data_IF_722967596398
#
_entry.id   IF_722967596398
#
_cell.length_a   1.000
_cell.length_b   1.000
_cell.length_c   1.000
_cell.angle_alpha   90.00
_cell.angle_beta   90.00
_cell.angle_gamma   90.00
#
_symmetry.space_group_name_H-M   'P 1'
#
loop_
_entity.id
_entity.type
_entity.pdbx_description
1 polymer ?
#
# COMPACT_ATOMS: atom_id res chain seq x y z
N UNK A 1 -11.23 15.31 -21.02
CA UNK A 1 -10.98 13.78 -20.84
C UNK A 1 -9.85 13.07 -20.32
N UNK A 2 -8.67 12.58 -21.40
CA UNK A 2 -7.88 11.93 -21.29
C UNK A 2 -6.55 12.49 -20.43
N UNK A 3 -7.09 13.82 -20.67
CA UNK A 3 -5.39 15.41 -19.73
C UNK A 3 -5.77 15.21 -18.33
N UNK A 4 -7.29 15.41 -18.70
CA UNK A 4 -8.00 15.96 -16.83
C UNK A 4 -7.92 14.50 -16.33
N UNK A 5 -8.21 13.29 -16.42
CA UNK A 5 -7.56 12.29 -15.34
C UNK A 5 -6.14 11.94 -15.63
N UNK A 6 -5.12 12.06 -16.29
CA UNK A 6 -3.41 12.51 -16.02
C UNK A 6 -3.14 13.51 -15.36
N UNK A 7 -4.09 14.81 -14.92
CA UNK A 7 -3.60 16.20 -13.98
C UNK A 7 -4.14 15.33 -12.71
N UNK A 8 -5.75 14.94 -12.90
CA UNK A 8 -6.05 14.39 -11.65
C UNK A 8 -4.88 13.30 -10.87
N UNK A 9 -4.28 12.68 -11.01
CA UNK A 9 -3.37 11.44 -11.16
C UNK A 9 -1.65 12.43 -10.39
N UNK A 10 -1.68 13.38 -11.28
CA UNK A 10 -0.67 13.64 -10.49
C UNK A 10 -0.84 14.67 -9.51
N UNK A 11 -2.16 15.14 -8.94
CA UNK A 11 -1.95 15.82 -7.72
C UNK A 11 -1.83 15.56 -6.08
N UNK A 12 -2.16 13.83 -6.43
CA UNK A 12 -2.01 13.51 -4.82
C UNK A 12 -0.66 12.65 -5.16
N UNK A 13 0.06 12.76 -3.74
CA UNK A 13 0.98 11.86 -3.22
C UNK A 13 0.41 10.67 -2.57
N UNK A 14 0.29 9.38 -3.08
CA UNK A 14 0.41 8.00 -2.34
C UNK A 14 1.54 7.98 -1.72
N UNK A 15 1.52 7.65 0.01
CA UNK A 15 2.24 7.19 0.98
C UNK A 15 1.86 5.61 1.13
N UNK A 16 2.83 4.37 1.06
CA UNK A 16 2.60 3.54 1.02
C UNK A 16 3.56 2.85 2.44
N UNK A 17 2.82 2.40 3.37
CA UNK A 17 3.82 1.93 4.51
C UNK A 17 4.04 0.77 4.79
N UNK A 18 4.78 0.10 4.64
CA UNK A 18 5.36 -1.39 4.28
C UNK A 18 4.97 -1.85 3.27
N UNK A 19 6.09 -2.39 2.49
CA UNK A 19 6.44 -2.82 1.18
C UNK A 19 6.39 -4.32 1.07
N UNK A 20 5.89 -5.12 1.85
CA UNK A 20 5.77 -6.70 1.50
C UNK A 20 4.24 -7.32 0.77
N UNK A 21 3.94 -7.65 1.18
CA UNK A 21 2.40 -8.34 -0.33
C UNK A 21 1.98 -8.10 -0.32
N UNK A 22 1.38 -6.86 0.26
CA UNK A 22 0.67 -5.79 -0.24
C UNK A 22 1.09 -4.55 -0.79
N UNK A 23 1.90 -3.65 0.18
CA UNK A 23 2.26 -2.67 -0.62
C UNK A 23 3.27 -2.50 -1.57
N UNK A 24 3.93 -4.06 -2.03
CA UNK A 24 4.30 -3.49 -3.47
C UNK A 24 3.85 -3.92 -4.36
N UNK A 25 2.70 -4.95 -4.25
CA UNK A 25 1.76 -4.91 -5.67
C UNK A 25 0.76 -3.41 -5.60
N UNK A 26 0.69 -2.64 -4.34
CA UNK A 26 -0.09 -1.52 -4.14
C UNK A 26 0.64 -0.61 -5.27
N UNK A 27 1.54 -0.54 -4.75
CA UNK A 27 3.07 0.58 -5.74
C UNK A 27 2.63 0.22 -7.23
N UNK A 28 2.34 -1.12 -7.76
CA UNK A 28 2.98 -1.63 -9.11
C UNK A 28 1.83 -1.08 -9.94
N UNK A 29 0.66 -1.01 -9.05
CA UNK A 29 -0.71 -1.16 -9.53
C UNK A 29 -0.91 0.55 -9.87
N UNK A 30 -1.14 1.01 -8.75
CA UNK A 30 -0.79 2.24 -8.88
C UNK A 30 0.35 3.31 -9.84
N UNK A 31 1.34 2.64 -9.92
CA UNK A 31 2.62 3.23 -11.11
C UNK A 31 1.93 2.68 -12.73
N UNK A 32 1.28 1.58 -12.71
CA UNK A 32 0.79 1.05 -13.79
C UNK A 32 -0.76 2.19 -14.72
N UNK A 33 -1.66 2.35 -13.22
CA UNK A 33 -2.39 3.43 -13.53
C UNK A 33 -1.96 5.17 -13.53
N UNK A 34 -0.77 4.91 -13.82
CA UNK A 34 -0.41 6.50 -14.12
C UNK A 34 -0.40 7.57 -12.74
N UNK A 35 -0.62 6.43 -11.66
CA UNK A 35 -0.40 8.05 -10.66
C UNK A 35 0.84 8.08 -10.30
N UNK A 36 1.56 9.54 -10.03
CA UNK A 36 2.31 10.27 -10.64
C UNK A 36 3.22 10.15 -9.24
N UNK A 37 2.81 10.23 -8.22
CA UNK A 37 3.82 10.64 -7.50
C UNK A 37 3.63 9.87 -5.80
N UNK A 38 4.58 8.98 -5.99
CA UNK A 38 4.32 7.94 -4.90
C UNK A 38 5.35 7.78 -3.64
N UNK A 39 5.37 7.17 -2.88
CA UNK A 39 6.07 7.95 -1.34
C UNK A 39 6.00 6.12 -0.55
N UNK A 40 7.37 5.78 -0.86
CA UNK A 40 7.56 4.41 -0.18
C UNK A 40 8.32 4.02 1.16
N UNK A 41 7.78 3.50 1.92
CA UNK A 41 8.13 3.75 3.41
C UNK A 41 8.36 1.82 3.29
N UNK A 42 9.43 1.39 3.92
CA UNK A 42 10.16 0.38 4.75
C UNK A 42 11.48 0.28 5.02
N UNK A 43 11.61 -0.41 6.47
CA UNK A 43 13.26 -0.47 6.81
C UNK A 43 13.88 -2.07 6.44
N UNK A 44 13.21 -2.94 5.50
CA UNK A 44 13.44 -4.19 5.65
C UNK A 44 14.53 -4.18 4.32
N UNK A 45 14.96 -5.40 3.93
CA UNK A 45 16.16 -5.67 2.76
C UNK A 45 14.65 -7.25 2.14
N UNK A 46 15.41 -7.18 1.23
CA UNK A 46 14.52 -8.13 0.49
C UNK A 46 15.11 -9.27 0.61
N UNK A 47 14.52 -10.28 1.11
CA UNK A 47 14.57 -11.96 1.34
C UNK A 47 14.34 -12.56 0.24
N UNK A 48 14.67 -14.27 0.54
CA UNK A 48 14.31 -14.77 -0.63
C UNK A 48 12.64 -15.64 -0.36
N UNK A 49 12.82 -15.67 1.11
CA UNK A 49 11.54 -15.88 1.81
C UNK A 49 10.30 -14.63 1.19
N UNK A 50 10.64 -13.77 0.56
CA UNK A 50 9.58 -12.63 0.32
C UNK A 50 9.18 -13.14 -0.89
N UNK A 51 9.72 -13.82 -1.91
CA UNK A 51 9.51 -13.62 -3.32
C UNK A 51 8.24 -14.39 -3.50
N UNK A 52 7.77 -15.41 -2.86
CA UNK A 52 6.49 -16.17 -3.09
C UNK A 52 5.51 -15.26 -3.29
N UNK A 53 4.87 -14.34 -2.37
CA UNK A 53 4.50 -12.87 -2.37
C UNK A 53 4.17 -11.89 -2.89
N UNK A 54 5.59 -11.12 -2.66
CA UNK A 54 6.61 -9.85 -2.46
C UNK A 54 6.67 -9.41 -4.30
N UNK A 55 6.28 -8.42 -4.76
CA UNK A 55 6.62 -7.91 -6.11
C UNK A 55 8.32 -7.68 -6.00
N UNK A 56 9.11 -8.41 -6.17
CA UNK A 56 10.80 -8.80 -6.12
C UNK A 56 11.07 -10.03 -6.70
N UNK A 57 12.30 -9.63 -7.42
CA UNK A 57 13.16 -10.98 -7.87
C UNK A 57 14.33 -11.10 -7.52
N UNK A 58 14.59 -12.63 -7.76
CA UNK A 58 15.95 -12.75 -7.38
C UNK A 58 17.17 -12.50 -6.68
N UNK A 59 17.71 -11.18 -8.14
CA UNK A 59 18.17 -10.37 -8.25
C UNK A 59 18.06 -9.07 -7.13
N UNK A 60 17.08 -8.92 -6.25
CA UNK A 60 16.75 -8.25 -5.58
C UNK A 60 17.27 -8.38 -4.23
N UNK A 61 17.50 -9.78 -3.70
CA UNK A 61 17.63 -10.19 -2.65
C UNK A 61 18.92 -9.41 -1.96
N UNK A 62 18.82 -9.09 -0.62
CA UNK A 62 19.90 -8.33 -0.17
C UNK A 62 19.57 -6.95 -0.48
N UNK A 63 18.99 -6.04 -1.62
CA UNK A 63 18.99 -5.05 -1.47
C UNK A 63 18.22 -4.58 -0.49
N UNK A 64 17.82 -3.11 -0.25
CA UNK A 64 16.79 -2.14 0.80
C UNK A 64 15.38 -2.79 -0.38
N UNK A 65 14.25 -2.75 0.31
CA UNK A 65 12.66 -2.98 -0.65
C UNK A 65 12.60 -1.76 -1.08
N UNK A 66 13.31 -0.73 -0.50
CA UNK A 66 12.26 0.79 -0.60
C UNK A 66 13.45 1.21 -2.20
N UNK A 67 14.63 0.31 -2.20
CA UNK A 67 15.45 1.20 -3.17
C UNK A 67 15.35 -0.05 -4.52
N UNK A 68 14.78 -1.15 -4.31
CA UNK A 68 14.60 -2.74 -5.33
C UNK A 68 13.50 -2.09 -5.64
N UNK A 69 12.19 -1.51 -4.90
CA UNK A 69 10.67 -0.96 -5.71
C UNK A 69 10.78 -0.26 -6.68
N UNK A 70 11.95 0.76 -5.74
CA UNK A 70 11.50 2.17 -6.69
C UNK A 70 12.13 2.27 -8.11
N UNK A 71 13.19 1.22 -8.28
CA UNK A 71 13.93 0.99 -9.63
C UNK A 71 12.96 0.51 -9.98
N UNK A 72 12.22 -0.76 -9.61
CA UNK A 72 10.89 -1.47 -10.56
C UNK A 72 10.02 -0.92 -11.28
N UNK A 73 9.42 0.10 -10.26
CA UNK A 73 8.33 1.20 -10.65
C UNK A 73 9.27 2.24 -11.79
N UNK A 74 9.99 2.55 -11.89
CA UNK A 74 10.96 3.54 -12.71
C UNK A 74 10.41 2.76 -14.23
N UNK A 75 11.07 1.38 -13.91
CA UNK A 75 11.17 0.60 -15.35
C UNK A 75 9.24 0.10 -16.21
N UNK A 76 8.80 0.87 -14.96
CA UNK A 76 7.32 0.47 -15.43
C UNK A 76 6.88 2.18 -16.01
N UNK A 77 7.04 3.19 -15.40
CA UNK A 77 7.22 4.45 -15.44
C UNK A 77 8.15 5.32 -14.98
N UNK A 78 8.50 5.86 -16.58
CA UNK A 78 10.03 6.59 -15.90
C UNK A 78 9.64 8.20 -15.20
N UNK A 79 8.07 8.45 -16.32
CA UNK A 79 7.94 9.71 -15.39
C UNK A 79 7.39 10.11 -13.53
N UNK A 80 7.22 8.86 -13.25
CA UNK A 80 7.05 8.51 -11.57
C UNK A 80 7.73 9.53 -10.56
N UNK A 81 7.55 10.26 -9.47
CA UNK A 81 8.65 10.79 -9.11
C UNK A 81 8.09 10.09 -7.47
N UNK A 82 8.76 9.37 -7.32
CA UNK A 82 9.13 8.27 -5.78
C UNK A 82 10.02 8.94 -4.92
N UNK A 83 9.72 9.16 -3.85
CA UNK A 83 10.28 9.41 -2.75
C UNK A 83 10.45 7.66 -1.75
N UNK A 84 11.25 8.16 -1.10
CA UNK A 84 11.76 6.45 -0.59
C UNK A 84 12.72 6.87 0.96
N UNK A 85 11.71 6.06 2.31
CA UNK A 85 12.55 6.66 3.24
C UNK A 85 12.44 4.75 3.86
N UNK A 86 13.87 4.21 4.57
CA UNK A 86 14.25 3.31 4.56
C UNK A 86 14.45 3.66 6.55
N UNK A 87 13.01 3.29 6.85
CA UNK A 87 12.78 3.65 8.25
C UNK A 87 11.73 2.91 8.81
N UNK A 88 12.08 3.02 10.10
CA UNK A 88 11.02 1.99 10.83
C UNK A 88 10.04 3.28 11.39
N UNK A 89 8.41 2.85 11.22
CA UNK A 89 7.54 3.73 11.61
C UNK A 89 7.49 3.44 12.85
N UNK A 90 6.98 4.52 13.52
CA UNK A 90 6.66 4.92 15.29
C UNK A 90 5.28 5.59 15.28
N UNK A 91 5.34 5.52 16.47
CA UNK A 91 4.16 6.97 16.94
C UNK A 91 4.86 8.15 17.07
N UNK A 92 5.89 8.11 17.04
CA UNK A 92 6.65 10.11 17.45
C UNK A 92 7.17 10.26 15.94
N UNK A 93 7.00 9.32 14.80
CA UNK A 93 7.50 9.88 13.76
C UNK A 93 6.61 9.55 11.94
N UNK A 94 5.58 8.65 12.87
CA UNK A 94 4.88 8.52 11.40
C UNK A 94 3.91 9.84 10.80
N UNK A 95 3.25 10.26 12.03
CA UNK A 95 3.06 11.46 11.15
C UNK A 95 3.68 12.68 10.78
N UNK A 96 5.01 12.89 11.17
CA UNK A 96 6.21 13.76 10.40
C UNK A 96 5.91 13.26 8.92
N UNK A 97 6.32 11.67 8.85
CA UNK A 97 7.06 11.37 7.45
C UNK A 97 5.46 11.32 6.20
N UNK A 98 4.32 10.68 6.86
CA UNK A 98 3.15 10.84 6.01
C UNK A 98 2.43 12.90 5.81
N UNK A 99 3.41 13.41 6.43
CA UNK A 99 2.94 15.40 6.19
C UNK A 99 2.31 15.17 4.92
N UNK A 100 2.81 15.36 4.11
CA UNK A 100 2.99 15.61 2.23
C UNK A 100 2.08 14.60 1.66
N UNK A 101 1.53 13.49 2.26
CA UNK A 101 0.78 12.12 1.25
C UNK A 101 -1.31 12.63 1.59
N UNK A 102 -1.37 12.67 0.66
CA UNK A 102 -2.98 12.54 0.44
C UNK A 102 -3.98 11.50 0.64
N UNK A 103 -3.54 10.46 0.68
CA UNK A 103 -3.66 9.17 1.17
C UNK A 103 -2.33 8.34 1.23
N UNK A 104 -3.16 7.35 2.07
CA UNK A 104 -1.88 6.56 2.98
C UNK A 104 -2.35 5.63 3.00
N UNK A 105 -1.41 4.12 1.89
CA UNK A 105 -2.05 2.73 2.16
C UNK A 105 -1.47 2.34 3.29
N UNK A 106 -2.06 1.69 4.37
CA UNK A 106 -1.36 0.97 5.73
C UNK A 106 -1.34 -0.32 5.34
N UNK A 107 0.31 -0.72 5.07
CA UNK A 107 0.39 -2.11 4.55
C UNK A 107 1.00 -3.48 5.21
N UNK A 108 1.79 -2.82 6.25
CA UNK A 108 2.11 -3.64 7.41
C UNK A 108 2.19 -4.43 8.00
N UNK A 109 2.61 -5.93 8.61
CA UNK A 109 2.37 -7.19 8.43
C UNK A 109 1.98 -7.29 10.32
N UNK A 110 2.57 -6.62 10.98
CA UNK A 110 2.24 -6.20 12.79
C UNK A 110 1.06 -5.89 12.87
N UNK A 111 -0.03 -7.04 13.54
CA UNK A 111 -1.25 -6.09 14.03
C UNK A 111 -1.12 -4.44 15.04
N UNK A 112 0.06 -4.97 15.95
CA UNK A 112 0.29 -3.95 16.52
C UNK A 112 0.76 -2.48 15.97
N UNK A 113 1.84 -2.62 14.69
CA UNK A 113 2.01 -1.90 13.80
C UNK A 113 0.71 -1.15 13.18
N UNK A 114 -0.03 -1.73 12.93
CA UNK A 114 -1.04 -1.57 12.48
C UNK A 114 -2.38 -0.70 13.06
N UNK A 115 -2.46 -1.51 13.99
CA UNK A 115 -3.37 -0.59 15.37
C UNK A 115 -2.45 1.07 15.58
N UNK A 116 -1.24 0.82 16.40
CA UNK A 116 -0.50 2.34 16.41
C UNK A 116 -0.53 3.44 14.87
N UNK A 117 -0.33 2.86 13.74
CA UNK A 117 0.16 3.66 12.37
C UNK A 117 -1.49 4.43 12.53
N UNK A 118 -3.04 3.47 12.62
CA UNK A 118 -3.93 3.96 12.10
C UNK A 118 -4.33 5.15 13.40
N UNK A 119 -3.83 4.92 15.08
CA UNK A 119 -4.20 5.58 16.00
C UNK A 119 -3.62 7.15 15.45
N UNK A 120 -2.45 6.71 15.22
CA UNK A 120 -1.42 7.85 15.05
C UNK A 120 -1.44 8.84 13.86
N UNK A 121 -2.35 8.51 12.97
CA UNK A 121 -2.18 8.67 11.86
C UNK A 121 -3.92 9.96 11.59
N UNK A 122 -4.75 9.35 12.07
CA UNK A 122 -6.14 10.02 12.78
C UNK A 122 -6.03 10.57 13.77
N UNK A 123 -5.15 10.79 14.64
CA UNK A 123 -4.84 11.81 15.89
C UNK A 123 -4.29 13.02 15.28
N UNK A 124 -3.79 12.43 14.15
CA UNK A 124 -2.61 13.56 13.21
C UNK A 124 -3.40 14.34 12.48
N UNK A 125 -4.56 13.42 11.48
CA UNK A 125 -4.93 14.54 10.40
C UNK A 125 -6.56 13.68 10.24
N UNK A 126 -6.90 14.97 9.77
CA UNK A 126 -8.82 14.84 10.36
C UNK A 126 -8.64 14.89 8.70
N UNK A 127 -7.89 14.90 7.10
CA UNK A 127 -8.63 15.46 6.32
C UNK A 127 -7.85 14.60 5.25
N UNK A 128 -6.76 13.71 6.00
CA UNK A 128 -5.98 12.24 5.09
C UNK A 128 -6.78 11.05 4.82
N UNK A 129 -6.79 10.68 3.94
CA UNK A 129 -7.74 9.12 3.32
C UNK A 129 -6.85 8.11 3.98
N UNK A 130 -7.09 6.95 4.82
CA UNK A 130 -6.10 6.26 4.84
C UNK A 130 -7.17 4.98 4.63
N UNK A 131 -6.30 4.39 3.91
CA UNK A 131 -6.67 2.92 3.20
C UNK A 131 -6.32 1.33 4.44
N UNK A 132 -6.52 1.06 5.00
CA UNK A 132 -6.01 -0.50 5.75
C UNK A 132 -6.41 -1.43 5.21
N UNK A 133 -5.50 -2.58 5.40
CA UNK A 133 -5.87 -3.99 4.62
C UNK A 133 -5.78 -4.81 6.27
N UNK A 134 -7.10 -5.96 5.74
CA UNK A 134 -6.92 -6.78 6.93
C UNK A 134 -7.79 -8.03 6.53
N UNK A 135 -7.26 -9.25 7.06
CA UNK A 135 -8.01 -10.35 6.28
C UNK A 135 -7.50 -10.43 5.02
N UNK A 136 -6.18 -11.13 4.69
CA UNK A 136 -5.84 -11.90 3.41
C UNK A 136 -5.14 -12.95 3.21
N UNK A 137 -4.97 -13.71 4.49
CA UNK A 137 -4.06 -15.03 4.53
C UNK A 137 -5.06 -15.65 3.96
N UNK A 138 -4.39 -17.26 3.53
CA UNK A 138 -5.40 -18.62 3.17
C UNK A 138 -4.93 -18.60 1.21
N UNK A 139 -5.96 -19.25 0.61
CA UNK A 139 -6.14 -19.45 -0.30
C UNK A 139 -7.50 -19.51 -0.70
N UNK A 140 -8.30 -19.43 -1.68
CA UNK A 140 -9.44 -19.28 -2.28
C UNK A 140 -10.32 -18.23 -1.47
N UNK A 141 -11.61 -18.32 -1.67
CA UNK A 141 -12.55 -17.50 -1.40
C UNK A 141 -12.33 -16.16 -1.90
N UNK A 142 -12.20 -15.93 -2.76
CA UNK A 142 -11.96 -14.18 -3.98
C UNK A 142 -12.69 -13.29 -3.10
N UNK A 143 -14.02 -13.99 -3.66
CA UNK A 143 -15.27 -12.98 -3.61
C UNK A 143 -15.24 -12.43 -1.95
N UNK A 144 -14.55 -12.99 -1.04
CA UNK A 144 -14.55 -12.82 0.39
C UNK A 144 -13.76 -10.99 0.87
N UNK A 145 -13.08 -11.00 -0.22
CA UNK A 145 -12.25 -9.43 0.08
C UNK A 145 -12.86 -8.39 -0.59
N UNK A 146 -13.58 -7.59 0.03
CA UNK A 146 -14.42 -6.24 0.50
C UNK A 146 -13.47 -5.22 0.33
N UNK A 147 -13.88 -4.08 0.20
CA UNK A 147 -13.49 -2.23 0.40
C UNK A 147 -14.87 -2.27 0.93
N UNK A 148 -14.26 -1.64 2.30
CA UNK A 148 -15.42 -1.31 3.41
C UNK A 148 -14.82 0.37 3.51
N UNK A 149 -15.81 1.39 3.48
CA UNK A 149 -16.31 2.50 4.22
C UNK A 149 -15.87 2.05 5.83
N UNK A 150 -15.27 2.45 6.22
CA UNK A 150 -15.53 2.02 8.10
C UNK A 150 -15.84 4.06 8.67
N UNK A 151 -14.99 5.06 8.08
CA UNK A 151 -15.25 6.06 8.49
C UNK A 151 -15.22 7.13 6.83
N UNK A 152 -15.78 8.70 7.26
CA UNK A 152 -15.65 9.27 6.58
C UNK A 152 -14.13 9.01 5.03
N UNK A 153 -13.18 9.41 6.37
CA UNK A 153 -11.44 9.10 5.09
C UNK A 153 -11.27 7.98 5.78
N UNK A 154 -11.59 6.65 6.04
CA UNK A 154 -11.02 5.37 6.39
C UNK A 154 -11.58 4.18 5.97
N UNK A 155 -11.26 3.24 5.14
CA UNK A 155 -10.87 2.45 4.40
C UNK A 155 -10.89 1.27 5.00
N UNK A 156 -11.32 -0.02 5.03
CA UNK A 156 -10.51 -1.30 4.97
C UNK A 156 -11.00 -2.46 3.88
N UNK A 157 -9.71 -3.04 3.40
CA UNK A 157 -9.98 -3.77 2.49
C UNK A 157 -9.39 -5.01 2.49
N UNK A 158 -10.24 -6.03 2.45
CA UNK A 158 -9.74 -7.33 2.87
C UNK A 158 -11.42 -8.18 3.01
N UNK A 159 -10.58 -9.48 3.89
CA UNK A 159 -12.16 -10.17 3.98
C UNK A 159 -12.40 -10.23 6.05
N UNK A 160 -11.58 -9.14 7.07
CA UNK A 160 -11.45 -8.99 8.25
C UNK A 160 -10.96 -10.40 9.14
N UNK A 161 -11.30 -11.29 8.77
CA UNK A 161 -11.32 -12.75 9.57
C UNK A 161 -9.56 -13.19 9.34
N UNK A 162 -9.63 -13.59 7.94
CA UNK A 162 -8.30 -14.71 7.31
C UNK A 162 -7.11 -14.21 8.19
N UNK A 163 -6.55 -14.60 8.70
CA UNK A 163 -5.31 -14.53 9.77
C UNK A 163 -4.49 -15.41 9.28
N UNK A 164 -2.91 -15.17 9.15
CA UNK A 164 -1.97 -16.16 9.13
C UNK A 164 -2.21 -17.43 10.07
N UNK A 165 -2.53 -17.70 11.56
CA UNK A 165 -3.06 -17.83 12.62
C UNK A 165 -3.73 -18.88 12.17
N UNK A 166 -5.28 -18.63 11.67
CA UNK A 166 -5.96 -19.33 10.94
C UNK A 166 -6.05 -20.43 9.50
N UNK A 167 -4.93 -19.42 8.75
CA UNK A 167 -4.96 -20.22 7.57
C UNK A 167 -3.84 -20.79 7.27
N UNK A 168 -2.58 -20.60 8.24
CA UNK A 168 -1.01 -21.26 7.89
C UNK A 168 -0.47 -20.34 7.18
N UNK A 169 -0.58 -20.01 5.71
CA UNK A 169 -0.24 -18.98 5.31
C UNK A 169 -0.76 -17.49 4.25
N UNK A 170 0.49 -16.99 3.79
CA UNK A 170 0.10 -16.01 2.88
C UNK A 170 -0.04 -16.30 1.35
N UNK A 171 -0.57 -16.11 0.65
CA UNK A 171 -0.55 -16.29 -0.64
C UNK A 171 -0.42 -15.08 -1.86
N UNK A 172 0.61 -15.31 -2.80
CA UNK A 172 0.68 -14.36 -3.64
C UNK A 172 -0.88 -13.17 -4.25
N UNK A 173 -1.66 -15.02 -5.02
CA UNK A 173 -3.06 -14.35 -5.09
C UNK A 173 -4.27 -13.38 -4.11
N UNK A 174 -3.89 -14.22 -2.95
CA UNK A 174 -4.65 -12.90 -2.08
C UNK A 174 -4.40 -12.17 -1.70
N UNK A 175 -3.03 -11.69 -1.15
CA UNK A 175 -1.92 -10.69 -1.30
C UNK A 175 -2.06 -9.93 -2.70
N UNK A 176 -2.09 -10.12 -3.57
CA UNK A 176 -2.44 -9.21 -4.72
C UNK A 176 -3.92 -8.67 -5.19
N UNK A 177 -4.85 -9.71 -4.41
CA UNK A 177 -6.21 -9.39 -4.66
C UNK A 177 -6.59 -8.35 -3.85
N UNK A 178 -5.83 -8.58 -2.67
CA UNK A 178 -6.27 -7.61 -1.72
C UNK A 178 -6.02 -6.03 -2.18
N UNK A 179 -4.19 -5.92 -2.36
CA UNK A 179 -3.62 -4.81 -3.04
C UNK A 179 -4.95 -4.30 -4.34
N UNK A 180 -5.19 -5.18 -5.16
CA UNK A 180 -6.05 -4.21 -5.84
C UNK A 180 -7.36 -3.53 -5.46
N UNK A 181 -7.65 -4.12 -4.48
CA UNK A 181 -9.08 -3.63 -4.24
C UNK A 181 -8.08 -2.03 -3.26
N UNK A 182 -7.15 -2.07 -2.81
CA UNK A 182 -6.86 -1.20 -1.93
C UNK A 182 -6.19 -0.01 -3.06
N UNK A 183 -5.42 -0.50 -4.20
CA UNK A 183 -5.19 0.54 -5.42
C UNK A 183 -6.23 1.04 -6.01
N UNK A 184 -7.21 0.29 -6.68
CA UNK A 184 -8.40 0.60 -7.27
C UNK A 184 -9.23 1.87 -6.04
N UNK A 185 -9.52 1.44 -5.33
CA UNK A 185 -9.98 2.19 -4.26
C UNK A 185 -9.24 3.77 -3.94
N UNK A 186 -7.89 3.78 -4.17
CA UNK A 186 -6.90 4.86 -4.19
C UNK A 186 -7.19 5.84 -5.38
N UNK A 187 -7.32 4.92 -6.34
CA UNK A 187 -7.72 5.58 -7.96
C UNK A 187 -9.04 6.14 -7.71
N UNK A 188 -10.02 5.13 -7.21
CA UNK A 188 -11.02 5.96 -7.15
C UNK A 188 -11.64 7.48 -6.70
N UNK A 189 -10.96 7.44 -5.72
CA UNK A 189 -10.66 8.46 -4.58
C UNK A 189 -9.97 9.84 -5.23
N UNK A 190 -8.71 9.36 -6.00
CA UNK A 190 -8.14 10.20 -6.58
C UNK A 190 -9.10 11.29 -7.78
N UNK A 191 -9.93 10.47 -8.68
CA UNK A 191 -10.52 11.00 -9.24
C UNK A 191 -11.95 11.43 -8.78
N UNK A 192 -12.44 11.33 -7.28
CA UNK A 192 -13.83 11.73 -6.91
C UNK A 192 -14.58 11.13 -7.46
N UNK A 193 -14.44 9.48 -7.56
CA UNK A 193 -15.63 8.66 -8.10
C UNK A 193 -16.26 7.74 -6.70
N UNK A 194 -17.52 7.80 -6.77
CA UNK A 194 -18.12 6.90 -5.36
C UNK A 194 -17.53 5.70 -5.54
N UNK A 195 -17.48 4.92 -4.20
CA UNK A 195 -17.08 3.52 -4.38
C UNK A 195 -18.23 3.04 -3.09
#
# INVERSE_FOLDING_TARGET
MADDFKKQLAQVRVGIAGLGGLGSHIAVFLARAGVQHLHLIDFDRVDESNLNRQHYFLRDVGRLKTEALAEQLLAINSALKIKTENIKLTETNAAAVFKADGIICEAVDSPETKAMLVNTLFAAYADKTLIACSGLAGTGRSNAIKTRCISKNFYLCGDGESGIETCGQLSAPRAALCAAHAANLALALILGLEE
#
